data_IF_614249353249
#
_entry.id   IF_614249353249
#
_cell.length_a   1.000
_cell.length_b   1.000
_cell.length_c   1.000
_cell.angle_alpha   90.00
_cell.angle_beta   90.00
_cell.angle_gamma   90.00
#
_symmetry.space_group_name_H-M   'P 1'
#
loop_
_entity.id
_entity.type
_entity.pdbx_description
1 polymer ?
#
# COMPACT_ATOMS: atom_id res chain seq x y z
N UNK A 1 -4.46 -79.82 12.63
CA UNK A 1 -2.86 -79.35 12.22
C UNK A 1 -3.13 -77.92 11.17
N UNK A 2 -1.76 -76.45 12.18
CA UNK A 2 -1.92 -76.02 11.14
C UNK A 2 -0.87 -75.98 9.77
N UNK A 3 -1.23 -75.34 8.49
CA UNK A 3 -0.80 -75.75 7.59
C UNK A 3 0.83 -74.85 7.76
N UNK A 4 1.78 -75.44 6.52
CA UNK A 4 3.14 -75.22 6.49
C UNK A 4 2.73 -73.48 5.53
N UNK A 5 3.81 -72.35 6.22
CA UNK A 5 3.79 -71.25 5.50
C UNK A 5 3.81 -70.96 3.87
N UNK A 6 4.80 -71.89 3.91
CA UNK A 6 5.17 -71.97 2.28
C UNK A 6 4.40 -72.74 1.00
N UNK A 7 2.99 -73.85 1.71
CA UNK A 7 2.00 -74.55 1.20
C UNK A 7 0.94 -73.13 1.30
N UNK A 8 0.86 -72.39 2.37
CA UNK A 8 -0.89 -71.69 2.46
C UNK A 8 -0.12 -70.28 1.61
N UNK A 9 0.86 -70.07 1.65
CA UNK A 9 1.13 -68.59 0.32
C UNK A 9 1.12 -69.23 -0.99
N UNK A 10 1.31 -70.62 -1.66
CA UNK A 10 0.84 -71.25 -3.24
C UNK A 10 -0.58 -71.12 -3.08
N UNK A 11 -0.89 -71.50 -1.77
CA UNK A 11 -3.04 -71.74 -2.18
C UNK A 11 -3.67 -70.48 -2.39
N UNK A 12 -3.14 -69.64 -1.50
CA UNK A 12 -3.65 -68.76 -1.86
C UNK A 12 -3.24 -67.81 -3.16
N UNK A 13 -2.21 -67.82 -4.22
CA UNK A 13 -1.80 -67.35 -5.32
C UNK A 13 -2.35 -68.07 -6.22
N UNK A 14 -3.13 -69.25 -5.88
CA UNK A 14 -4.07 -70.12 -6.69
C UNK A 14 -5.74 -69.78 -6.21
N UNK A 15 -5.86 -69.00 -5.57
CA UNK A 15 -6.80 -68.12 -4.75
C UNK A 15 -8.12 -69.79 -4.23
N UNK A 16 -7.14 -70.52 -3.87
CA UNK A 16 -8.14 -72.09 -3.02
C UNK A 16 -8.22 -71.74 -1.58
N UNK A 17 -7.15 -71.06 -0.88
CA UNK A 17 -7.91 -69.99 0.20
C UNK A 17 -7.84 -68.83 -0.06
N UNK A 18 -9.16 -68.26 0.53
CA UNK A 18 -9.54 -66.85 0.40
C UNK A 18 -8.87 -66.49 2.11
N UNK A 19 -8.02 -65.37 1.99
CA UNK A 19 -8.16 -64.66 2.87
C UNK A 19 -9.32 -63.87 3.07
N UNK A 20 -9.93 -63.80 4.36
CA UNK A 20 -10.58 -62.85 4.91
C UNK A 20 -10.26 -61.42 5.57
N UNK A 21 -9.60 -60.96 3.80
CA UNK A 21 -9.61 -59.58 4.17
C UNK A 21 -9.67 -58.54 5.57
N UNK A 22 -8.99 -58.14 6.01
CA UNK A 22 -9.98 -57.53 7.46
C UNK A 22 -9.90 -55.92 6.86
N UNK A 23 -11.38 -55.60 6.90
CA UNK A 23 -11.23 -54.57 5.66
C UNK A 23 -11.18 -53.36 6.72
N UNK A 24 -10.08 -52.86 6.96
CA UNK A 24 -9.45 -51.51 7.65
C UNK A 24 -10.09 -50.79 6.59
N UNK A 25 -11.31 -50.24 7.62
CA UNK A 25 -11.90 -48.66 7.29
C UNK A 25 -10.78 -47.56 7.47
N UNK A 26 -9.87 -47.43 6.30
CA UNK A 26 -9.15 -45.87 6.58
C UNK A 26 -10.35 -45.29 6.42
N UNK A 27 -10.32 -44.65 7.39
CA UNK A 27 -10.88 -43.25 7.49
C UNK A 27 -11.29 -42.33 6.69
N UNK A 28 -12.10 -42.32 5.44
CA UNK A 28 -12.13 -41.45 4.55
C UNK A 28 -12.83 -40.01 5.00
N UNK A 29 -12.41 -39.85 6.31
CA UNK A 29 -12.63 -38.10 6.61
C UNK A 29 -11.71 -37.60 6.49
N UNK A 30 -11.22 -37.21 5.52
CA UNK A 30 -10.05 -36.33 4.74
C UNK A 30 -10.64 -35.18 5.81
N UNK A 31 -10.17 -34.75 7.36
CA UNK A 31 -10.45 -33.45 7.58
C UNK A 31 -10.44 -31.93 6.90
N UNK A 32 -11.65 -31.70 6.90
CA UNK A 32 -11.67 -30.05 5.97
C UNK A 32 -10.45 -29.46 6.72
N UNK A 33 -9.57 -29.71 5.48
CA UNK A 33 -8.20 -28.94 5.24
C UNK A 33 -8.95 -27.34 5.88
N UNK A 34 -8.32 -26.94 6.97
CA UNK A 34 -8.32 -25.58 7.77
C UNK A 34 -7.65 -24.86 6.88
N UNK A 35 -8.33 -24.81 5.58
CA UNK A 35 -8.99 -23.05 4.91
C UNK A 35 -8.92 -22.29 6.75
N UNK A 36 -7.89 -21.76 7.02
CA UNK A 36 -8.23 -20.66 7.78
C UNK A 36 -8.89 -19.66 6.16
N UNK A 37 -10.28 -19.80 6.63
CA UNK A 37 -10.97 -18.37 6.34
C UNK A 37 -10.62 -17.40 7.27
N UNK A 38 -9.16 -16.67 6.01
CA UNK A 38 -8.76 -15.46 6.90
C UNK A 38 -10.50 -14.73 7.04
N UNK A 39 -10.87 -14.73 8.21
CA UNK A 39 -12.21 -14.08 8.70
C UNK A 39 -11.63 -12.42 7.67
N UNK A 40 -12.70 -12.49 6.85
CA UNK A 40 -12.54 -11.41 5.82
C UNK A 40 -12.02 -9.90 6.83
N UNK A 41 -10.89 -9.65 6.68
CA UNK A 41 -10.76 -8.07 7.81
C UNK A 41 -11.56 -7.15 7.45
N UNK A 42 -12.40 -7.53 8.67
CA UNK A 42 -13.72 -6.61 8.86
C UNK A 42 -12.92 -5.03 8.66
N UNK A 43 -12.43 -5.20 9.11
CA UNK A 43 -11.74 -3.49 9.34
C UNK A 43 -10.66 -3.26 8.05
N UNK A 44 -11.09 -3.66 6.99
CA UNK A 44 -10.23 -3.07 5.57
C UNK A 44 -8.60 -3.58 5.91
N UNK A 45 -7.94 -3.34 4.87
CA UNK A 45 -6.60 -3.78 4.56
C UNK A 45 -5.63 -3.00 5.77
N UNK A 46 -4.95 -4.32 5.87
CA UNK A 46 -3.72 -3.70 7.39
C UNK A 46 -3.16 -2.40 7.53
N UNK A 47 -2.34 -2.29 6.55
CA UNK A 47 -1.38 -1.58 6.64
C UNK A 47 -2.49 -0.22 6.29
N UNK A 48 -3.01 0.22 6.13
CA UNK A 48 -4.15 1.18 5.23
C UNK A 48 -3.88 1.91 6.38
N UNK A 49 -3.26 3.69 5.94
CA UNK A 49 -3.16 4.68 7.05
C UNK A 49 -4.74 5.33 6.90
N UNK A 50 -6.20 4.99 6.35
CA UNK A 50 -7.41 5.86 6.49
C UNK A 50 -7.48 4.49 7.05
N UNK A 51 -7.56 3.93 7.62
CA UNK A 51 -8.81 2.97 8.46
C UNK A 51 -9.23 3.80 9.66
N UNK A 52 -8.80 4.58 10.06
CA UNK A 52 -9.54 5.12 10.65
C UNK A 52 -10.62 6.49 10.77
N UNK A 53 -10.61 6.58 9.27
CA UNK A 53 -11.95 8.01 8.52
C UNK A 53 -13.14 7.05 8.18
N UNK A 54 -13.83 7.32 9.02
CA UNK A 54 -15.49 7.07 8.77
C UNK A 54 -15.94 6.51 7.65
N UNK A 55 -15.36 7.59 6.38
CA UNK A 55 -15.88 7.74 5.07
C UNK A 55 -14.88 6.55 4.43
N UNK A 56 -13.88 6.21 4.87
CA UNK A 56 -13.13 5.36 3.91
C UNK A 56 -13.28 4.11 4.11
N UNK A 57 -13.83 3.25 2.74
CA UNK A 57 -13.63 1.93 2.33
C UNK A 57 -12.67 1.90 1.95
N UNK A 58 -11.73 0.38 2.34
CA UNK A 58 -10.68 -0.41 1.41
C UNK A 58 -11.12 -0.65 0.37
N UNK A 59 -10.41 -0.29 -0.87
CA UNK A 59 -11.00 -0.83 -2.18
C UNK A 59 -8.80 -1.59 -2.28
N UNK A 60 -8.99 -2.36 -3.58
CA UNK A 60 -7.94 -2.88 -3.78
C UNK A 60 -6.47 -2.33 -3.59
N UNK A 61 -6.60 -1.49 -4.17
CA UNK A 61 -5.81 -0.50 -4.17
C UNK A 61 -5.16 -0.34 -2.97
N UNK A 62 -5.74 -0.04 -1.79
CA UNK A 62 -5.20 -0.36 -0.46
C UNK A 62 -4.65 -1.36 0.21
N UNK A 63 -4.96 -2.59 -0.27
CA UNK A 63 -4.13 -3.82 0.28
C UNK A 63 -2.93 -4.41 -1.02
N UNK A 64 -3.33 -3.90 -2.16
CA UNK A 64 -2.12 -4.17 -2.69
C UNK A 64 -0.26 -2.37 -2.40
N UNK A 65 -1.07 -1.40 -2.21
CA UNK A 65 -0.22 -0.50 -1.88
C UNK A 65 0.50 -0.28 -0.65
N UNK A 66 -0.50 -0.90 -0.16
CA UNK A 66 0.05 -0.49 1.68
C UNK A 66 0.54 -2.14 2.19
N UNK A 67 -0.28 -3.32 1.97
CA UNK A 67 0.22 -4.34 2.45
C UNK A 67 0.26 -4.35 3.96
N UNK A 68 0.81 -5.50 4.66
CA UNK A 68 0.76 -4.67 6.27
C UNK A 68 1.01 -3.99 6.94
N UNK A 69 1.54 -3.04 6.17
CA UNK A 69 1.98 -1.92 6.82
C UNK A 69 3.25 -1.33 7.69
N UNK A 70 3.13 -0.63 8.63
CA UNK A 70 4.57 -0.52 9.42
C UNK A 70 4.39 -1.90 10.50
N UNK A 71 5.55 -2.63 10.97
CA UNK A 71 5.37 -3.26 12.15
C UNK A 71 5.61 -3.12 13.77
N UNK A 72 5.34 -3.75 14.75
CA UNK A 72 4.90 -3.08 16.21
C UNK A 72 6.64 -2.37 16.17
N UNK A 73 7.83 -3.76 16.08
CA UNK A 73 8.80 -3.36 16.10
C UNK A 73 9.81 -2.15 16.18
N UNK A 74 8.95 -1.75 15.09
CA UNK A 74 9.83 0.32 14.19
C UNK A 74 9.18 0.92 15.37
N UNK A 75 8.33 0.64 16.11
CA UNK A 75 7.92 1.74 17.11
C UNK A 75 8.92 2.65 17.75
N UNK A 76 8.97 4.00 17.68
CA UNK A 76 9.09 4.67 18.84
C UNK A 76 9.67 4.23 20.15
N UNK A 77 11.11 4.07 20.70
CA UNK A 77 10.86 3.93 22.10
C UNK A 77 10.16 4.63 22.94
N UNK A 78 10.37 6.33 23.00
CA UNK A 78 9.71 7.40 23.81
C UNK A 78 7.73 7.44 23.10
N UNK A 79 7.65 6.63 22.27
CA UNK A 79 6.12 6.66 22.10
C UNK A 79 5.21 5.84 23.06
N UNK A 80 6.11 4.58 22.84
CA UNK A 80 6.23 3.01 23.68
C UNK A 80 6.13 3.27 25.50
N UNK A 81 7.19 4.15 25.93
CA UNK A 81 7.16 4.90 26.95
C UNK A 81 5.86 5.92 27.57
N UNK A 82 5.55 6.78 26.91
CA UNK A 82 4.54 7.63 26.88
C UNK A 82 2.76 6.90 27.09
N UNK A 83 2.84 5.95 26.31
CA UNK A 83 1.70 5.23 26.02
C UNK A 83 2.08 3.91 27.92
N UNK A 84 2.97 3.54 28.33
CA UNK A 84 3.28 2.48 29.34
C UNK A 84 2.87 3.76 30.47
N UNK A 85 3.22 4.75 30.14
CA UNK A 85 2.65 5.74 31.52
C UNK A 85 1.79 6.38 31.77
N UNK A 86 0.78 6.85 30.68
CA UNK A 86 -0.31 6.58 30.00
C UNK A 86 -1.56 5.40 30.76
N UNK A 87 -0.94 4.26 30.77
CA UNK A 87 -1.54 2.66 31.51
C UNK A 87 -1.50 2.99 32.61
N UNK A 88 -0.33 3.12 33.31
CA UNK A 88 0.21 3.11 34.72
C UNK A 88 -0.72 4.15 35.24
N UNK A 89 -1.14 5.25 34.96
CA UNK A 89 -1.67 6.53 35.65
C UNK A 89 -3.67 6.04 34.83
N UNK A 90 -4.18 5.69 34.14
CA UNK A 90 -5.17 5.14 33.98
C UNK A 90 -5.32 3.82 33.43
N UNK A 91 -5.52 2.64 34.20
CA UNK A 91 -5.22 1.03 33.65
C UNK A 91 -6.50 0.96 33.18
N UNK A 92 -6.33 -0.10 32.21
CA UNK A 92 -8.02 -0.31 31.66
C UNK A 92 -9.00 -0.85 32.25
N UNK A 93 -10.16 -0.46 31.60
CA UNK A 93 -10.85 -1.50 32.29
C UNK A 93 -11.36 -2.69 32.14
N UNK A 94 -12.48 -3.51 32.78
CA UNK A 94 -12.27 -4.59 32.26
C UNK A 94 -13.16 -4.89 30.75
N UNK A 95 -12.80 -5.93 30.15
CA UNK A 95 -13.21 -6.02 28.51
C UNK A 95 -12.16 -5.50 27.22
N UNK A 96 -11.82 -4.15 28.31
CA UNK A 96 -10.93 -3.38 26.71
C UNK A 96 -9.33 -3.96 27.30
N UNK A 97 -8.98 -4.12 25.87
CA UNK A 97 -7.85 -4.61 25.67
C UNK A 97 -6.91 -3.27 24.25
N UNK A 98 -5.40 -2.96 24.54
CA UNK A 98 -4.71 -2.30 23.70
C UNK A 98 -4.62 -3.53 22.44
N UNK A 99 -4.46 -2.85 21.04
CA UNK A 99 -4.80 -3.20 19.76
C UNK A 99 -3.37 -2.50 19.12
N UNK A 100 -2.64 -3.03 18.37
CA UNK A 100 -2.13 -1.97 17.63
C UNK A 100 -2.57 -2.26 16.19
N UNK A 101 -2.42 -1.07 15.43
CA UNK A 101 -2.47 -0.37 14.35
C UNK A 101 -1.72 -0.23 13.38
N UNK A 102 -1.05 -1.37 11.97
CA UNK A 102 -0.07 -1.30 11.66
C UNK A 102 -0.08 -0.07 10.17
N UNK A 103 -0.80 0.45 10.13
CA UNK A 103 -1.21 1.45 9.17
C UNK A 103 -0.78 2.92 9.75
N UNK A 104 -1.18 3.12 11.18
CA UNK A 104 -0.94 4.58 11.56
C UNK A 104 0.27 4.50 12.33
N UNK A 105 0.58 3.08 12.78
CA UNK A 105 1.87 3.16 13.66
C UNK A 105 1.74 3.06 15.37
N UNK A 106 0.41 2.54 15.33
CA UNK A 106 0.18 3.60 16.78
C UNK A 106 -1.29 2.21 17.31
N UNK A 107 -0.88 2.54 18.86
CA UNK A 107 -1.95 1.99 19.58
C UNK A 107 -3.40 1.90 19.34
N UNK A 108 -4.61 1.62 19.46
CA UNK A 108 -5.73 1.87 20.12
C UNK A 108 -6.49 1.23 20.85
N UNK A 109 -7.20 1.38 21.87
CA UNK A 109 -7.72 0.65 22.69
C UNK A 109 -9.29 -0.01 21.89
N UNK A 110 -9.86 -1.52 22.45
CA UNK A 110 -11.23 -1.95 21.90
C UNK A 110 -11.59 -2.70 23.08
N UNK A 111 -12.81 -2.25 23.07
CA UNK A 111 -14.09 -3.22 24.16
C UNK A 111 -14.37 -4.16 23.12
N UNK A 112 -14.23 -5.46 24.13
CA UNK A 112 -14.34 -6.50 23.56
C UNK A 112 -16.34 -7.27 23.35
N UNK A 113 -16.69 -6.59 24.25
CA UNK A 113 -17.60 -6.44 24.60
C UNK A 113 -18.90 -5.86 23.68
N UNK A 114 -18.12 -4.79 23.39
CA UNK A 114 -19.48 -3.51 23.12
C UNK A 114 -18.84 -3.05 21.64
N UNK A 115 -17.56 -3.51 21.05
CA UNK A 115 -16.97 -2.99 19.78
C UNK A 115 -16.71 -2.17 19.91
N UNK A 116 -17.02 -0.85 20.57
CA UNK A 116 -16.13 0.42 21.08
C UNK A 116 -14.72 0.81 21.06
N UNK A 117 -14.35 1.80 19.90
CA UNK A 117 -12.88 1.58 20.41
C UNK A 117 -12.30 3.22 20.68
N UNK A 118 -11.19 3.58 21.45
CA UNK A 118 -10.47 4.77 21.20
C UNK A 118 -9.18 5.10 21.66
N UNK A 119 -8.50 6.33 21.18
CA UNK A 119 -7.13 6.65 20.97
C UNK A 119 -6.81 6.54 22.29
N UNK A 120 -6.36 6.96 23.76
CA UNK A 120 -6.81 6.72 25.15
C UNK A 120 -7.41 5.77 25.66
N UNK A 121 -6.51 5.43 26.85
CA UNK A 121 -6.98 4.28 27.96
C UNK A 121 -8.70 4.93 28.44
N UNK A 122 -9.91 4.15 28.69
CA UNK A 122 -11.35 4.79 28.63
C UNK A 122 -11.43 5.79 29.72
N UNK A 123 -10.27 5.36 30.63
CA UNK A 123 -10.38 6.19 31.33
C UNK A 123 -9.55 7.90 31.92
N UNK A 124 -9.43 7.56 30.71
CA UNK A 124 -8.28 9.13 30.23
C UNK A 124 -9.86 10.07 30.53
N UNK A 125 -9.09 11.43 30.88
CA UNK A 125 -10.29 12.51 30.26
C UNK A 125 -10.04 13.27 28.95
N UNK A 126 -9.39 11.77 28.22
CA UNK A 126 -8.89 13.28 27.22
C UNK A 126 -9.80 11.95 25.64
N UNK A 127 -10.41 10.81 26.38
CA UNK A 127 -10.56 9.73 25.89
C UNK A 127 -12.14 9.91 24.95
N UNK A 128 -12.22 9.75 24.20
CA UNK A 128 -13.68 9.48 22.88
C UNK A 128 -13.17 8.47 22.08
N UNK A 129 -14.99 7.53 23.31
CA UNK A 129 -15.22 6.39 22.79
C UNK A 129 -16.04 6.59 21.98
N UNK A 130 -15.95 5.44 20.58
CA UNK A 130 -16.63 6.00 19.51
C UNK A 130 -17.14 4.72 18.67
N UNK A 131 -17.77 4.07 17.84
CA UNK A 131 -17.68 3.19 17.26
C UNK A 131 -16.59 2.91 16.00
N UNK A 132 -15.87 1.57 15.82
CA UNK A 132 -14.86 1.20 14.94
C UNK A 132 -15.30 1.91 13.61
N UNK A 133 -14.86 2.96 13.13
CA UNK A 133 -14.66 3.38 11.59
C UNK A 133 -15.08 2.38 10.45
N UNK A 134 -14.33 1.03 10.48
CA UNK A 134 -15.10 0.63 9.63
C UNK A 134 -15.98 -0.02 9.49
N UNK A 135 -16.65 0.05 10.59
CA UNK A 135 -18.28 -0.09 10.79
C UNK A 135 -19.54 0.77 10.20
N UNK A 136 -18.86 2.05 10.44
CA UNK A 136 -19.60 3.10 10.11
C UNK A 136 -19.31 3.63 8.54
N UNK A 137 -17.91 3.31 7.88
CA UNK A 137 -18.02 3.46 6.72
C UNK A 137 -18.27 2.26 6.01
N UNK A 138 -19.27 1.37 6.37
CA UNK A 138 -19.98 0.02 5.91
C UNK A 138 -21.26 0.87 5.61
N UNK A 139 -21.82 1.50 6.66
CA UNK A 139 -23.01 2.10 6.87
C UNK A 139 -23.10 3.05 5.97
N UNK A 140 -22.14 3.85 5.87
CA UNK A 140 -21.76 5.19 4.68
C UNK A 140 -21.78 4.62 3.19
N UNK A 141 -21.16 3.03 3.28
CA UNK A 141 -20.96 2.73 1.83
C UNK A 141 -22.24 3.04 0.78
N UNK A 142 -23.45 2.68 0.64
CA UNK A 142 -24.36 2.88 -0.22
C UNK A 142 -24.47 4.10 -0.60
N UNK A 143 -24.24 5.27 0.17
CA UNK A 143 -24.53 6.80 0.16
C UNK A 143 -23.27 7.07 -0.48
N UNK A 144 -21.78 6.30 -0.21
CA UNK A 144 -21.07 6.76 -1.18
C UNK A 144 -20.74 6.22 -2.75
N UNK A 145 -21.19 4.99 -2.56
CA UNK A 145 -20.92 4.03 -3.79
C UNK A 145 -22.47 3.77 -5.11
N UNK A 146 -23.47 4.61 -4.46
CA UNK A 146 -24.59 4.03 -4.61
C UNK A 146 -25.09 2.61 -4.57
N UNK A 147 -26.81 2.77 -4.98
CA UNK A 147 -27.19 1.28 -4.55
C UNK A 147 -27.24 0.52 -5.86
N UNK A 148 -26.15 0.13 -6.31
CA UNK A 148 -25.59 -1.18 -6.51
C UNK A 148 -25.03 -2.16 -6.00
N UNK A 149 -26.71 -2.88 -5.87
CA UNK A 149 -26.99 -3.99 -5.33
C UNK A 149 -25.83 -5.26 -5.31
N UNK A 150 -24.54 -5.07 -6.33
CA UNK A 150 -23.40 -5.69 -6.51
C UNK A 150 -22.57 -5.64 -5.16
N UNK A 151 -22.61 -6.76 -4.57
CA UNK A 151 -21.16 -7.10 -3.79
C UNK A 151 -20.32 -7.03 -4.62
N UNK A 152 -19.26 -6.18 -4.34
CA UNK A 152 -17.89 -6.55 -4.73
C UNK A 152 -17.65 -8.40 -4.72
N UNK A 153 -17.80 -8.58 -6.35
CA UNK A 153 -17.40 -9.82 -6.83
C UNK A 153 -16.14 -10.60 -6.04
N UNK A 154 -16.16 -11.56 -4.99
CA UNK A 154 -15.05 -12.10 -4.24
C UNK A 154 -14.54 -12.89 -5.73
N UNK A 155 -14.97 -13.57 -6.08
CA UNK A 155 -14.62 -14.21 -7.64
C UNK A 155 -13.98 -13.91 -8.32
N UNK A 156 -13.47 -12.45 -8.81
CA UNK A 156 -13.01 -11.69 -9.19
C UNK A 156 -11.76 -11.86 -8.37
N UNK A 157 -11.15 -11.67 -7.53
CA UNK A 157 -10.49 -11.88 -6.17
C UNK A 157 -9.52 -13.29 -6.02
N UNK A 158 -10.36 -13.98 -6.32
CA UNK A 158 -10.00 -15.25 -6.60
C UNK A 158 -9.38 -15.87 -7.79
N UNK A 159 -10.01 -15.36 -8.74
CA UNK A 159 -9.59 -15.68 -10.00
C UNK A 159 -7.69 -14.90 -10.36
N UNK A 160 -7.53 -13.81 -9.93
CA UNK A 160 -6.64 -13.22 -10.47
C UNK A 160 -5.62 -13.45 -8.93
N UNK A 161 -5.39 -14.10 -7.95
CA UNK A 161 -4.84 -14.81 -6.95
C UNK A 161 -4.50 -15.59 -7.54
N UNK A 162 -4.88 -16.85 -8.34
CA UNK A 162 -4.75 -17.73 -8.94
C UNK A 162 -3.56 -18.13 -9.94
N UNK A 163 -3.57 -16.96 -10.89
CA UNK A 163 -2.38 -16.56 -11.33
C UNK A 163 -1.33 -15.82 -11.02
N UNK A 164 -1.31 -16.07 -9.68
CA UNK A 164 0.39 -15.09 -9.10
C UNK A 164 1.50 -16.66 -8.42
N UNK A 165 0.67 -17.70 -8.75
CA UNK A 165 1.00 -19.01 -8.11
C UNK A 165 1.98 -19.76 -9.01
N UNK A 166 2.88 -19.15 -10.03
CA UNK A 166 4.05 -19.82 -10.90
C UNK A 166 4.66 -19.17 -11.60
N UNK A 167 5.94 -18.77 -11.08
CA UNK A 167 6.96 -19.39 -12.53
C UNK A 167 8.65 -18.24 -11.52
N UNK A 168 9.44 -18.80 -10.81
CA UNK A 168 10.27 -18.79 -10.13
C UNK A 168 11.30 -19.45 -11.25
N UNK A 169 12.32 -19.02 -12.36
CA UNK A 169 13.20 -18.75 -13.06
C UNK A 169 14.27 -17.94 -13.38
N UNK A 170 15.22 -18.17 -14.33
CA UNK A 170 16.25 -17.05 -13.54
C UNK A 170 17.06 -16.27 -14.42
N UNK A 171 17.95 -15.75 -13.60
CA UNK A 171 19.09 -14.72 -14.33
C UNK A 171 20.43 -15.54 -15.32
N UNK A 172 20.01 -15.51 -16.53
CA UNK A 172 21.10 -16.03 -17.57
C UNK A 172 20.62 -15.26 -18.69
N UNK A 173 21.54 -13.77 -18.98
CA UNK A 173 22.59 -13.76 -20.45
C UNK A 173 22.66 -14.75 -21.55
N UNK A 174 22.92 -13.00 -22.44
CA UNK A 174 23.63 -13.25 -24.05
C UNK A 174 22.83 -13.63 -25.00
N UNK A 175 22.16 -12.70 -26.41
CA UNK A 175 22.61 -12.39 -27.53
C UNK A 175 22.42 -13.68 -28.67
N UNK A 176 21.58 -13.54 -29.39
CA UNK A 176 22.06 -13.37 -30.88
C UNK A 176 20.80 -13.58 -32.13
N UNK A 177 20.89 -12.90 -33.03
CA UNK A 177 20.37 -13.01 -34.40
C UNK A 177 19.42 -13.99 -34.93
N UNK A 178 18.20 -13.02 -35.91
CA UNK A 178 18.38 -12.35 -36.93
C UNK A 178 18.21 -13.46 -38.29
N UNK A 179 17.59 -13.31 -39.50
CA UNK A 179 17.55 -12.18 -39.93
C UNK A 179 16.12 -12.40 -41.03
N UNK A 180 15.79 -11.40 -42.03
CA UNK A 180 15.07 -11.23 -43.33
C UNK A 180 14.53 -10.06 -43.23
N UNK A 181 15.66 -9.49 -44.74
CA UNK A 181 15.78 -8.14 -45.02
C UNK A 181 16.73 -8.39 -46.46
N UNK A 182 15.97 -8.10 -47.82
CA UNK A 182 16.86 -6.70 -48.09
C UNK A 182 16.21 -5.52 -48.86
N UNK A 183 16.72 -4.05 -49.08
CA UNK A 183 16.61 -3.52 -50.25
C UNK A 183 15.69 -2.27 -50.49
N UNK A 184 15.90 -0.94 -50.62
CA UNK A 184 16.96 -0.23 -50.48
C UNK A 184 16.07 1.09 -50.32
N UNK A 185 16.53 2.35 -49.66
CA UNK A 185 17.74 3.00 -50.25
C UNK A 185 18.16 4.18 -49.36
N UNK A 186 19.49 4.98 -49.82
CA UNK A 186 20.21 6.06 -48.75
C UNK A 186 19.28 7.27 -48.82
N UNK A 187 19.82 7.66 -47.65
CA UNK A 187 19.68 9.03 -46.63
C UNK A 187 20.09 10.25 -46.81
N UNK A 188 20.62 11.83 -46.01
CA UNK A 188 19.89 11.41 -44.54
C UNK A 188 19.28 12.51 -44.36
N UNK A 189 19.23 12.71 -43.29
CA UNK A 189 18.96 13.88 -42.18
C UNK A 189 17.54 15.01 -42.33
N UNK A 190 16.42 14.00 -41.48
CA UNK A 190 15.88 15.77 -40.46
C UNK A 190 14.97 14.75 -39.00
N UNK A 191 15.03 15.63 -38.06
CA UNK A 191 14.52 14.69 -36.95
C UNK A 191 12.62 15.20 -37.01
N UNK A 192 12.02 15.05 -37.96
CA UNK A 192 10.42 15.50 -38.38
C UNK A 192 9.72 14.26 -38.23
N UNK A 193 9.73 13.54 -37.38
CA UNK A 193 9.14 12.90 -37.40
C UNK A 193 7.40 13.33 -36.88
N UNK A 194 6.48 13.78 -37.18
CA UNK A 194 5.00 13.53 -37.11
C UNK A 194 4.41 13.62 -36.05
N UNK A 195 4.34 14.90 -35.60
CA UNK A 195 3.06 15.45 -33.98
C UNK A 195 1.92 15.09 -34.77
N UNK A 196 1.45 13.62 -34.34
CA UNK A 196 0.26 13.37 -34.37
C UNK A 196 -0.59 13.95 -33.31
N UNK A 197 -1.19 15.17 -33.63
CA UNK A 197 -2.33 15.75 -32.99
C UNK A 197 -3.52 15.17 -31.77
N UNK A 198 -2.53 14.27 -30.75
CA UNK A 198 -3.00 14.00 -29.67
C UNK A 198 -4.39 14.87 -29.44
N UNK A 199 -6.08 14.33 -29.71
CA UNK A 199 -6.85 14.68 -29.21
C UNK A 199 -6.92 15.49 -27.98
N UNK A 200 -7.62 16.34 -27.50
CA UNK A 200 -7.59 17.25 -26.30
C UNK A 200 -7.74 15.81 -25.06
N UNK A 201 -9.08 14.97 -25.33
CA UNK A 201 -9.17 13.99 -24.41
C UNK A 201 -7.91 13.12 -24.12
N UNK A 202 -7.26 12.75 -25.05
CA UNK A 202 -5.49 12.01 -24.69
C UNK A 202 -4.56 12.96 -23.84
N UNK A 203 -4.85 13.86 -24.79
CA UNK A 203 -3.73 15.04 -24.07
C UNK A 203 -4.32 15.16 -22.06
N UNK A 204 -5.70 15.88 -21.88
CA UNK A 204 -5.69 15.20 -20.43
C UNK A 204 -5.80 13.72 -19.95
N UNK A 205 -6.31 12.41 -20.41
CA UNK A 205 -5.42 11.51 -20.33
C UNK A 205 -4.45 11.25 -19.61
N UNK A 206 -2.99 11.82 -20.54
CA UNK A 206 -1.49 11.74 -20.31
C UNK A 206 -1.19 12.91 -19.11
N UNK A 207 -2.11 14.34 -18.55
CA UNK A 207 -1.48 15.22 -17.45
C UNK A 207 -2.23 14.03 -16.44
N UNK A 208 -3.39 13.41 -16.45
CA UNK A 208 -4.10 12.84 -15.21
C UNK A 208 -3.34 11.74 -14.85
N UNK A 209 -2.88 10.99 -15.62
CA UNK A 209 -1.72 10.03 -15.46
C UNK A 209 -0.55 10.30 -14.94
N UNK A 210 0.20 11.43 -15.31
CA UNK A 210 1.32 12.21 -14.26
C UNK A 210 1.00 13.32 -13.47
N UNK A 211 -0.15 13.22 -12.51
CA UNK A 211 -0.70 13.85 -11.70
C UNK A 211 -0.76 15.46 -12.06
N UNK A 212 -1.19 15.87 -13.16
CA UNK A 212 -1.12 17.31 -13.74
C UNK A 212 -2.78 17.53 -13.74
N UNK A 213 -3.22 18.80 -12.54
CA UNK A 213 -4.37 19.21 -12.25
C UNK A 213 -5.23 19.46 -13.42
N UNK A 214 -6.51 18.40 -13.99
CA UNK A 214 -7.31 18.67 -14.97
C UNK A 214 -7.59 20.39 -15.45
N UNK A 215 -7.39 21.36 -14.65
CA UNK A 215 -6.79 22.97 -15.14
C UNK A 215 -6.15 23.49 -15.06
N UNK A 216 -4.43 22.88 -15.11
CA UNK A 216 -3.55 23.48 -15.55
C UNK A 216 -3.61 23.70 -16.29
N UNK A 217 -2.68 24.85 -16.91
CA UNK A 217 -2.88 24.56 -18.70
C UNK A 217 -1.39 24.20 -19.01
N UNK A 218 -0.22 23.13 -18.26
CA UNK A 218 0.29 21.80 -19.33
C UNK A 218 -0.63 20.94 -18.99
N UNK A 219 -2.22 20.70 -18.69
CA UNK A 219 -2.77 19.56 -19.28
C UNK A 219 -3.25 19.57 -20.92
N UNK A 220 -3.18 20.75 -21.20
CA UNK A 220 -3.79 21.28 -22.71
C UNK A 220 -3.09 21.03 -23.45
N UNK A 221 -2.10 21.72 -22.71
CA UNK A 221 -1.02 22.59 -24.07
C UNK A 221 0.04 22.13 -23.85
N UNK A 222 1.28 22.67 -25.09
CA UNK A 222 2.81 22.36 -24.70
C UNK A 222 3.38 23.40 -23.52
N UNK A 223 2.85 23.90 -22.50
CA UNK A 223 3.27 24.42 -21.48
C UNK A 223 3.99 23.71 -20.68
N UNK A 224 5.76 23.96 -19.78
CA UNK A 224 6.02 23.48 -19.67
C UNK A 224 5.59 22.64 -18.19
N UNK A 225 5.72 21.66 -18.09
CA UNK A 225 5.25 21.05 -16.18
C UNK A 225 6.64 21.29 -15.76
N UNK A 226 6.55 22.18 -14.76
CA UNK A 226 7.70 22.41 -13.70
C UNK A 226 7.15 22.60 -12.06
N UNK A 227 7.87 22.99 -11.26
CA UNK A 227 7.72 23.17 -9.92
C UNK A 227 8.12 24.93 -9.76
N UNK A 228 7.33 25.41 -9.14
CA UNK A 228 7.34 27.00 -8.36
C UNK A 228 8.84 27.68 -8.56
N UNK A 229 10.04 26.27 -8.50
CA UNK A 229 11.42 27.12 -8.48
C UNK A 229 11.80 26.99 -10.05
N UNK A 230 11.28 26.44 -10.61
CA UNK A 230 11.51 26.06 -12.01
C UNK A 230 12.47 27.22 -12.72
N UNK A 231 11.21 28.25 -12.75
CA UNK A 231 11.37 29.41 -13.39
C UNK A 231 12.11 30.43 -12.51
N UNK A 232 12.51 30.14 -11.54
CA UNK A 232 13.66 30.78 -11.35
C UNK A 232 15.43 30.65 -10.95
N UNK A 233 15.64 31.20 -11.85
CA UNK A 233 17.51 31.03 -12.37
C UNK A 233 17.69 31.91 -10.82
N UNK A 234 18.73 30.78 -10.95
CA UNK A 234 19.65 30.52 -9.18
C UNK A 234 20.23 31.78 -9.12
N UNK A 235 20.83 32.69 -10.29
CA UNK A 235 21.76 33.97 -10.10
C UNK A 235 20.93 34.67 -10.00
N UNK A 236 19.50 35.17 -9.76
CA UNK A 236 18.69 36.04 -9.16
C UNK A 236 18.71 36.30 -7.07
N UNK A 237 19.91 35.59 -6.78
CA UNK A 237 19.80 34.95 -5.66
C UNK A 237 20.62 36.00 -4.94
N UNK A 238 21.80 36.68 -6.32
CA UNK A 238 21.73 38.08 -5.94
C UNK A 238 20.35 39.19 -6.28
N UNK A 239 19.13 39.72 -6.21
CA UNK A 239 18.70 40.36 -6.18
C UNK A 239 18.68 41.88 -6.79
N UNK A 240 19.82 41.95 -7.88
CA UNK A 240 19.63 43.01 -8.53
C UNK A 240 18.96 42.82 -10.27
N UNK A 241 18.39 43.84 -10.29
CA UNK A 241 17.44 43.74 -12.27
C UNK A 241 19.01 43.58 -13.18
N UNK A 242 19.10 42.67 -13.33
CA UNK A 242 19.89 42.31 -14.68
C UNK A 242 19.49 42.69 -15.83
N UNK A 243 17.98 43.47 -15.99
CA UNK A 243 17.76 44.13 -17.18
C UNK A 243 18.35 45.91 -17.52
N UNK A 244 18.90 46.19 -16.60
CA UNK A 244 19.58 47.53 -16.68
C UNK A 244 21.19 47.57 -17.11
N UNK A 245 20.93 47.75 -18.26
CA UNK A 245 22.14 48.30 -19.41
C UNK A 245 22.77 49.25 -19.16
N UNK A 246 23.59 49.59 -17.80
CA UNK A 246 24.59 50.38 -17.61
C UNK A 246 25.10 50.42 -16.57
N UNK A 247 26.66 50.89 -16.31
CA UNK A 247 27.36 50.84 -15.47
C UNK A 247 26.35 51.56 -13.92
N UNK A 248 25.37 50.84 -13.16
CA UNK A 248 24.41 51.43 -12.38
C UNK A 248 25.11 51.07 -11.24
N UNK A 249 25.74 52.28 -10.42
CA UNK A 249 26.43 51.96 -9.07
C UNK A 249 24.70 51.69 -8.16
N UNK A 250 24.16 50.39 -8.25
CA UNK A 250 22.97 50.05 -7.24
C UNK A 250 23.44 50.27 -5.95
N UNK A 251 22.98 50.63 -5.23
CA UNK A 251 22.91 50.85 -3.68
C UNK A 251 22.24 49.57 -3.23
N UNK A 252 22.82 48.75 -2.41
CA UNK A 252 22.80 46.99 -2.52
C UNK A 252 21.49 47.09 -2.12
N UNK A 253 20.58 46.53 -2.16
CA UNK A 253 19.74 46.01 -1.52
C UNK A 253 19.96 45.38 -0.28
N UNK A 254 18.97 45.72 0.44
CA UNK A 254 18.72 45.48 1.78
C UNK A 254 18.29 43.86 2.02
N UNK A 255 19.17 43.59 2.56
CA UNK A 255 18.63 41.56 3.23
C UNK A 255 17.05 41.53 3.57
N UNK A 256 16.51 40.15 2.98
CA UNK A 256 15.26 40.07 2.75
C UNK A 256 15.03 39.84 4.66
N UNK A 257 14.01 39.69 4.94
CA UNK A 257 13.05 40.14 6.56
C UNK A 257 13.46 39.14 7.23
N UNK A 258 13.48 37.72 6.40
CA UNK A 258 13.87 36.08 7.24
C UNK A 258 15.27 36.18 7.23
N UNK A 259 16.28 36.98 6.31
CA UNK A 259 17.53 37.01 6.83
C UNK A 259 18.14 37.56 7.96
N UNK A 260 17.42 38.88 8.12
CA UNK A 260 17.70 39.41 9.39
C UNK A 260 17.68 38.25 10.34
N UNK A 261 16.09 38.17 10.39
CA UNK A 261 15.67 37.29 12.22
C UNK A 261 16.41 36.06 11.58
N UNK A 262 16.90 35.06 11.22
CA UNK A 262 18.02 34.31 11.22
C UNK A 262 19.45 34.42 11.78
N UNK A 263 19.62 35.88 11.32
CA UNK A 263 20.77 36.51 12.21
C UNK A 263 20.78 36.89 13.89
N UNK A 264 19.52 36.93 14.49
CA UNK A 264 19.33 37.36 15.95
C UNK A 264 18.70 35.96 16.56
N UNK A 265 18.65 35.02 16.20
CA UNK A 265 18.76 33.80 16.78
C UNK A 265 19.96 33.56 17.24
N UNK A 266 20.11 33.39 18.62
CA UNK A 266 21.31 33.79 19.21
C UNK A 266 21.70 31.85 18.62
N UNK A 267 22.77 31.72 18.38
CA UNK A 267 23.82 30.08 18.83
C UNK A 267 23.68 29.56 19.81
N UNK A 268 22.81 29.45 20.42
CA UNK A 268 22.85 28.39 22.12
C UNK A 268 22.22 27.21 21.67
N UNK A 269 23.31 26.35 20.86
CA UNK A 269 22.91 24.49 21.10
C UNK A 269 24.25 24.11 20.23
N UNK A 270 25.67 24.60 20.20
CA UNK A 270 26.78 23.60 19.46
C UNK A 270 28.11 24.32 20.17
N UNK A 271 28.00 23.77 21.71
CA UNK A 271 28.89 23.81 22.61
C UNK A 271 28.90 23.42 23.58
N UNK A 272 28.03 21.88 24.18
CA UNK A 272 28.90 21.48 25.71
C UNK A 272 27.41 20.68 25.90
#
# INVERSE_FOLDING_TARGET
>A
MPLPPALLARLQKRGIIKQEEEVIAENYDKEPEKKQRFEENASGAPGCPNKYNQYHVCVEFCYDHWGDGTPEYRLPEKYVANKNRMLANFPLPENWVEVYDEGISKYYFWNKLTDEVCWYSPRHPRAIISDPAPRIAKEHAPALFGDSGAGIPEEDNVARRKNRGGNEKPRGEKRKKGRGDPMMQDGPESDEDEVQEMNNRDRLKRAKRKGIDPMDPAAYGDAPVGKWSDGLRVDQVTGADVTAGGPLFQQRPYPAPGAILRKQKPQDEEEE
#
